data_IF_617648344993
#
_entry.id   IF_617648344993
#
_cell.length_a   1.000
_cell.length_b   1.000
_cell.length_c   1.000
_cell.angle_alpha   90.00
_cell.angle_beta   90.00
_cell.angle_gamma   90.00
#
_symmetry.space_group_name_H-M   'P 1'
#
loop_
_entity.id
_entity.type
_entity.pdbx_description
1 polymer ?
#
# COMPACT_ATOMS: atom_id res chain seq x y z
N UNK A 1 14.59 -3.26 -1.51
CA UNK A 1 13.64 -2.40 -0.60
C UNK A 1 13.94 -0.86 -0.90
N UNK A 2 14.47 -0.82 -2.70
CA UNK A 2 15.56 -0.23 -2.81
C UNK A 2 14.83 1.36 -3.43
N UNK A 3 13.58 1.72 -2.63
CA UNK A 3 12.51 2.65 -2.90
C UNK A 3 11.83 3.02 -1.56
N UNK A 4 12.78 3.86 -0.70
CA UNK A 4 12.56 4.80 -0.01
C UNK A 4 11.76 5.89 -0.44
N UNK A 5 10.75 5.81 -0.24
CA UNK A 5 9.91 7.56 -0.61
C UNK A 5 9.96 8.86 0.36
N UNK A 6 10.72 9.19 -0.03
CA UNK A 6 10.62 10.40 1.14
C UNK A 6 9.84 11.67 0.88
N UNK A 7 8.66 11.74 1.72
CA UNK A 7 7.89 12.97 1.73
C UNK A 7 8.21 14.39 2.12
N UNK A 8 8.16 15.49 1.39
CA UNK A 8 7.93 16.84 2.03
C UNK A 8 6.62 16.86 3.05
N UNK A 9 6.31 18.00 4.08
CA UNK A 9 5.86 17.86 4.87
C UNK A 9 4.23 18.03 4.41
N UNK A 10 4.34 18.54 3.12
CA UNK A 10 2.61 18.56 2.65
C UNK A 10 2.22 17.42 2.35
N UNK A 11 3.14 17.04 2.27
CA UNK A 11 2.87 14.90 1.36
C UNK A 11 2.72 14.39 2.62
N UNK A 12 3.42 14.28 3.49
CA UNK A 12 3.24 13.83 5.09
C UNK A 12 2.24 14.07 5.86
N UNK A 13 1.30 15.74 5.66
CA UNK A 13 -0.41 15.75 6.14
C UNK A 13 -1.01 15.14 5.47
N UNK A 14 -0.95 15.16 3.81
CA UNK A 14 -1.73 14.73 2.97
C UNK A 14 -2.09 13.30 3.51
N UNK A 15 -0.91 12.37 3.75
CA UNK A 15 -0.80 11.12 4.14
C UNK A 15 -1.91 10.33 4.95
N UNK A 16 -1.48 11.33 6.05
CA UNK A 16 -1.68 11.19 7.80
C UNK A 16 -3.10 11.52 7.46
N UNK A 17 -3.81 12.51 6.96
CA UNK A 17 -5.49 12.32 6.35
C UNK A 17 -5.42 11.57 6.16
N UNK A 18 -4.86 10.94 5.60
CA UNK A 18 -5.86 9.63 5.14
C UNK A 18 -5.65 8.14 5.38
N UNK A 19 -4.92 8.04 6.09
CA UNK A 19 -4.00 7.39 7.51
C UNK A 19 -5.17 7.68 8.32
N UNK A 20 -5.83 8.73 8.87
CA UNK A 20 -6.97 8.80 10.08
C UNK A 20 -8.14 8.86 9.06
N UNK A 21 -8.50 8.52 8.05
CA UNK A 21 -9.78 8.67 7.58
C UNK A 21 -9.68 6.50 7.21
N UNK A 22 -8.91 6.13 7.06
CA UNK A 22 -9.05 4.12 6.76
C UNK A 22 -8.78 3.80 8.22
N UNK A 23 -8.05 4.29 9.09
CA UNK A 23 -8.09 4.12 10.89
C UNK A 23 -9.61 4.01 11.13
N UNK A 24 -10.31 5.22 10.77
CA UNK A 24 -11.65 5.74 11.15
C UNK A 24 -12.94 4.13 10.67
N UNK A 25 -12.44 3.79 9.49
CA UNK A 25 -13.61 2.91 8.72
C UNK A 25 -13.29 1.34 9.79
N UNK A 26 -11.75 1.61 10.58
CA UNK A 26 -11.67 0.02 11.31
C UNK A 26 -11.73 0.50 12.71
N UNK A 27 -12.79 1.50 13.01
CA UNK A 27 -13.70 1.91 14.47
C UNK A 27 -12.52 2.35 15.53
N UNK A 28 -11.46 2.79 14.82
CA UNK A 28 -9.97 3.52 15.60
C UNK A 28 -8.89 2.26 16.00
N UNK A 29 -9.22 1.27 15.15
CA UNK A 29 -8.46 0.16 15.86
C UNK A 29 -7.10 -0.10 14.76
N UNK A 30 -6.06 1.40 14.74
CA UNK A 30 -4.93 0.95 14.10
C UNK A 30 -4.38 0.14 14.05
N UNK A 31 -4.08 -1.24 14.47
CA UNK A 31 -3.43 -1.97 14.52
C UNK A 31 -4.06 -3.02 13.53
N UNK A 32 -5.65 -2.97 13.74
CA UNK A 32 -5.98 -3.95 12.62
C UNK A 32 -5.66 -3.10 11.21
N UNK A 33 -6.39 -1.59 10.99
CA UNK A 33 -5.88 -1.08 10.23
C UNK A 33 -4.57 -1.25 9.14
N UNK A 34 -3.55 -1.60 10.19
CA UNK A 34 -2.33 -1.56 9.82
C UNK A 34 -1.90 -3.06 8.90
N UNK A 35 -2.56 -4.48 9.67
CA UNK A 35 -2.51 -5.53 9.21
C UNK A 35 -3.24 -5.64 7.88
N UNK A 36 -4.13 -5.34 7.68
CA UNK A 36 -5.11 -5.07 6.73
C UNK A 36 -4.46 -4.24 5.28
N UNK A 37 -4.43 -3.13 5.54
CA UNK A 37 -3.39 -2.56 4.91
C UNK A 37 -2.03 -3.38 4.13
N UNK A 38 -1.19 -4.32 4.54
CA UNK A 38 -0.17 -5.10 5.05
C UNK A 38 -0.53 -6.03 3.90
N UNK A 39 -1.73 -6.56 4.15
CA UNK A 39 -2.27 -7.90 3.16
C UNK A 39 -2.92 -7.30 2.29
N UNK A 40 -3.37 -6.47 1.94
CA UNK A 40 -4.00 -5.46 0.96
C UNK A 40 -2.80 -5.25 -0.50
N UNK A 41 -1.69 -4.75 0.30
CA UNK A 41 -0.60 -4.01 -0.13
C UNK A 41 -0.04 -5.78 -0.94
N UNK A 42 0.31 -7.05 -0.44
CA UNK A 42 0.85 -7.83 -0.71
C UNK A 42 0.15 -8.40 -1.56
N UNK A 43 -1.20 -8.86 -2.11
CA UNK A 43 -1.79 -8.85 -2.84
C UNK A 43 -2.11 -8.01 -3.87
N UNK A 44 -1.80 -6.45 -3.92
CA UNK A 44 -1.41 -5.46 -5.31
C UNK A 44 -0.08 -6.10 -5.66
N UNK A 45 1.23 -6.04 -5.08
CA UNK A 45 2.13 -6.35 -5.72
C UNK A 45 2.22 -7.60 -6.41
N UNK A 46 2.02 -8.44 -6.07
CA UNK A 46 1.22 -10.05 -6.43
C UNK A 46 0.95 -9.98 -8.08
N UNK A 47 -0.24 -9.02 -8.11
CA UNK A 47 -1.13 -8.75 -9.34
C UNK A 47 -0.04 -7.82 -10.10
N UNK A 48 0.55 -7.14 -9.53
CA UNK A 48 1.34 -6.11 -10.38
C UNK A 48 2.71 -6.62 -11.15
N UNK A 49 2.93 -8.11 -10.20
CA UNK A 49 4.32 -8.70 -11.14
C UNK A 49 3.25 -9.94 -11.63
N UNK A 50 2.04 -10.07 -11.18
CA UNK A 50 1.59 -11.09 -12.58
C UNK A 50 1.49 -10.40 -13.96
N UNK A 51 1.04 -8.89 -13.75
CA UNK A 51 0.80 -8.03 -14.99
C UNK A 51 2.84 -8.15 -15.38
N UNK A 52 3.83 -7.89 -14.89
CA UNK A 52 4.98 -7.56 -15.23
C UNK A 52 5.56 -8.95 -15.76
N UNK A 53 5.07 -10.28 -15.54
CA UNK A 53 5.26 -11.35 -15.91
C UNK A 53 5.41 -10.89 -17.80
N UNK A 54 6.11 -10.78 -18.37
CA UNK A 54 6.26 -10.59 -19.74
C UNK A 54 5.73 -11.88 -20.42
N UNK A 55 4.57 -12.25 -21.13
CA UNK A 55 4.34 -13.15 -22.86
C UNK A 55 5.42 -13.87 -23.12
N UNK A 56 6.17 -14.92 -22.20
CA UNK A 56 7.48 -15.47 -22.10
C UNK A 56 7.24 -17.00 -22.16
N UNK A 57 6.01 -17.10 -22.76
CA UNK A 57 5.66 -18.30 -23.74
C UNK A 57 4.93 -17.94 -24.73
N UNK A 58 5.97 -17.84 -25.53
CA UNK A 58 6.16 -18.28 -26.87
C UNK A 58 7.19 -18.18 -28.14
N UNK A 59 7.42 -18.95 -27.53
CA UNK A 59 9.25 -19.68 -28.00
C UNK A 59 8.57 -21.10 -28.36
#
# INVERSE_FOLDING_TARGET
MDHIVRLDSRQEAALQAVAERFIAEHKGDAVKALKEMIVLNGHLQERLDALRSPRRAAR
#
